data_IF_311945073914
#
_entry.id   IF_311945073914
#
_cell.length_a   1.000
_cell.length_b   1.000
_cell.length_c   1.000
_cell.angle_alpha   90.00
_cell.angle_beta   90.00
_cell.angle_gamma   90.00
#
_symmetry.space_group_name_H-M   'P 1'
#
loop_
_entity.id
_entity.type
_entity.pdbx_description
1 polymer ?
#
# COMPACT_ATOMS: atom_id res chain seq x y z
N UNK A 1 -20.10 -13.06 8.52
CA UNK A 1 -18.67 -12.10 8.71
C UNK A 1 -17.76 -12.63 8.07
N UNK A 2 -17.30 -13.76 7.44
CA UNK A 2 -16.20 -14.16 7.04
C UNK A 2 -16.56 -13.81 5.00
N UNK A 3 -17.98 -14.18 4.74
CA UNK A 3 -18.47 -13.88 2.97
C UNK A 3 -18.41 -12.43 3.13
N UNK A 4 -18.34 -11.29 4.41
CA UNK A 4 -18.85 -9.77 4.03
C UNK A 4 -17.19 -9.42 4.09
N UNK A 5 -16.48 -10.06 4.76
CA UNK A 5 -15.15 -10.00 4.31
C UNK A 5 -14.31 -10.27 3.39
N UNK A 6 -14.99 -11.44 2.56
CA UNK A 6 -14.37 -11.76 1.10
C UNK A 6 -15.26 -10.37 0.21
N UNK A 7 -16.73 -10.38 0.63
CA UNK A 7 -16.24 -9.77 -0.46
C UNK A 7 -16.22 -7.97 -0.71
N UNK A 8 -15.37 -7.37 0.38
CA UNK A 8 -14.98 -6.13 0.63
C UNK A 8 -13.72 -6.35 -0.18
N UNK A 9 -12.82 -7.64 0.79
CA UNK A 9 -11.73 -7.49 -0.24
C UNK A 9 -11.64 -7.96 -1.91
N UNK A 10 -12.88 -8.50 -2.43
CA UNK A 10 -13.33 -8.51 -3.68
C UNK A 10 -13.54 -7.47 -4.40
N UNK A 11 -14.63 -6.33 -4.04
CA UNK A 11 -14.72 -5.16 -4.24
C UNK A 11 -13.40 -4.39 -4.46
N UNK A 12 -12.67 -4.39 -3.54
CA UNK A 12 -11.10 -3.80 -3.19
C UNK A 12 -10.77 -3.69 -4.17
N UNK A 13 -10.45 -5.47 -4.52
CA UNK A 13 -9.43 -5.65 -5.86
C UNK A 13 -10.08 -5.44 -6.54
N UNK A 14 -11.13 -5.32 -7.39
CA UNK A 14 -11.74 -4.90 -8.86
C UNK A 14 -11.11 -3.39 -8.62
N UNK A 15 -11.12 -2.53 -7.89
CA UNK A 15 -10.94 -0.79 -7.55
C UNK A 15 -9.71 -1.11 -8.83
N UNK A 16 -8.44 -1.94 -8.38
CA UNK A 16 -6.87 -1.59 -8.69
C UNK A 16 -7.50 -1.34 -10.62
N UNK A 17 -7.93 -2.41 -11.39
CA UNK A 17 -7.80 -2.46 -12.53
C UNK A 17 -8.57 -1.19 -12.92
N UNK A 18 -9.99 -0.70 -12.27
CA UNK A 18 -10.76 -0.02 -12.85
C UNK A 18 -9.62 1.45 -12.50
N UNK A 19 -9.06 1.63 -11.79
CA UNK A 19 -8.02 2.51 -11.87
C UNK A 19 -6.88 2.59 -12.76
N UNK A 20 -6.42 1.50 -13.09
CA UNK A 20 -4.88 1.33 -14.00
C UNK A 20 -4.03 1.32 -13.33
N UNK A 21 -3.92 0.56 -11.85
CA UNK A 21 -2.77 0.22 -11.25
C UNK A 21 -2.68 -0.99 -11.00
N UNK A 22 -2.89 -2.15 -12.06
CA UNK A 22 -2.16 -3.37 -12.24
C UNK A 22 -2.12 -3.93 -13.40
N UNK A 23 -1.59 -4.54 -13.98
CA UNK A 23 -1.28 -5.41 -15.17
C UNK A 23 -1.69 -6.82 -15.25
N UNK A 24 -2.64 -7.47 -15.67
CA UNK A 24 -2.71 -8.92 -15.84
C UNK A 24 -2.90 -8.91 -14.32
N UNK A 25 -2.87 -10.34 -13.60
CA UNK A 25 -2.97 -10.78 -12.82
C UNK A 25 -2.21 -9.57 -11.41
N UNK A 26 -0.96 -8.68 -11.70
CA UNK A 26 0.04 -8.31 -10.84
C UNK A 26 -0.79 -7.71 -9.26
N UNK A 27 -0.57 -7.29 -8.92
CA UNK A 27 -0.64 -6.76 -7.31
C UNK A 27 -2.10 -7.20 -6.69
N UNK A 28 -2.40 -6.92 -5.62
CA UNK A 28 -3.60 -7.55 -4.86
C UNK A 28 -3.91 -6.56 -3.96
N UNK A 29 -4.61 -6.75 -2.96
CA UNK A 29 -5.56 -6.17 -1.91
C UNK A 29 -6.12 -7.32 -0.64
N UNK A 30 -5.61 -6.75 0.33
CA UNK A 30 -6.14 -7.99 1.50
C UNK A 30 -7.25 -6.79 2.31
N UNK A 31 -7.52 -7.81 3.28
CA UNK A 31 -8.23 -7.10 4.33
C UNK A 31 -8.20 -7.60 5.50
N UNK A 32 -7.94 -7.32 6.59
CA UNK A 32 -8.24 -7.93 8.12
C UNK A 32 -9.36 -7.26 8.86
N UNK A 33 -10.37 -8.36 9.56
CA UNK A 33 -11.01 -8.36 10.59
C UNK A 33 -10.01 -8.40 11.77
N UNK A 34 -9.62 -6.83 12.69
CA UNK A 34 -9.19 -7.13 14.09
C UNK A 34 -9.42 -7.76 14.94
N UNK A 35 -10.66 -8.29 15.05
CA UNK A 35 -12.13 -8.84 15.70
C UNK A 35 -11.60 -10.38 16.35
N UNK A 36 -11.15 -10.67 14.92
CA UNK A 36 -11.20 -11.93 15.00
C UNK A 36 -10.08 -12.37 14.34
N UNK A 37 -9.28 -11.73 14.18
CA UNK A 37 -7.83 -11.85 13.68
C UNK A 37 -7.41 -12.80 11.99
N UNK A 38 -8.65 -12.66 11.65
CA UNK A 38 -8.65 -13.03 10.31
C UNK A 38 -8.73 -12.29 9.23
N UNK A 39 -7.73 -12.63 8.16
CA UNK A 39 -7.56 -11.23 6.82
C UNK A 39 -8.39 -12.48 5.59
N UNK A 40 -8.68 -11.59 4.63
CA UNK A 40 -9.07 -12.21 3.03
C UNK A 40 -8.01 -11.40 2.05
N UNK A 41 -7.30 -11.96 1.18
CA UNK A 41 -6.51 -11.95 0.34
C UNK A 41 -6.73 -12.19 -1.26
N UNK A 42 -6.56 -11.75 -2.21
CA UNK A 42 -6.46 -12.23 -3.17
C UNK A 42 -5.83 -13.97 -3.54
N UNK A 43 -6.16 -14.54 -4.30
CA UNK A 43 -5.75 -16.01 -4.50
C UNK A 43 -4.78 -15.41 -5.53
N UNK A 44 -3.61 -16.03 -5.60
CA UNK A 44 -2.30 -16.01 -6.80
C UNK A 44 -2.62 -16.53 -7.86
N UNK A 45 -2.42 -15.40 -9.38
CA UNK A 45 -2.60 -15.80 -10.14
C UNK A 45 -3.71 -15.66 -10.98
N UNK A 46 -5.18 -15.23 -10.69
CA UNK A 46 -6.54 -15.60 -11.14
C UNK A 46 -6.62 -14.33 -11.62
N UNK A 47 -6.65 -14.22 -12.71
CA UNK A 47 -7.10 -12.96 -13.73
C UNK A 47 -8.08 -12.41 -13.10
N UNK A 48 -8.20 -10.74 -12.97
CA UNK A 48 -9.75 -9.80 -12.52
C UNK A 48 -10.65 -10.06 -13.01
N UNK A 49 -11.14 -10.23 -14.23
CA UNK A 49 -12.24 -10.34 -14.90
C UNK A 49 -13.13 -11.83 -14.53
N UNK A 50 -12.13 -13.09 -14.24
CA UNK A 50 -12.55 -14.03 -13.49
C UNK A 50 -12.84 -14.12 -12.04
N UNK A 51 -12.76 -13.34 -11.24
CA UNK A 51 -12.65 -13.10 -9.68
C UNK A 51 -13.80 -12.64 -9.21
N UNK A 52 -13.84 -14.15 -8.40
CA UNK A 52 -15.72 -13.51 -7.44
C UNK A 52 -15.28 -13.29 -6.06
N UNK A 53 -15.93 -13.00 -5.32
CA UNK A 53 -15.78 -12.93 -4.12
C UNK A 53 -15.79 -14.29 -3.57
N UNK A 54 -15.99 -15.55 -3.59
CA UNK A 54 -15.80 -16.81 -3.22
C UNK A 54 -14.33 -17.20 -3.01
N UNK A 55 -13.89 -16.92 -4.11
CA UNK A 55 -12.33 -17.14 -4.60
C UNK A 55 -11.23 -16.20 -3.55
N UNK A 56 -11.72 -15.12 -2.55
CA UNK A 56 -10.70 -14.59 -1.66
C UNK A 56 -10.76 -15.90 -0.79
N UNK A 57 -9.26 -15.89 -0.05
CA UNK A 57 -8.68 -17.02 0.52
C UNK A 57 -8.34 -16.10 1.84
N UNK A 58 -9.14 -17.02 3.04
CA UNK A 58 -9.11 -16.50 4.19
C UNK A 58 -7.57 -17.41 5.14
N UNK A 59 -6.85 -15.89 5.66
CA UNK A 59 -5.90 -16.38 6.89
C UNK A 59 -6.03 -15.96 8.14
N UNK A 60 -5.25 -16.78 9.15
CA UNK A 60 -5.16 -15.76 10.63
C UNK A 60 -3.75 -15.27 10.48
N UNK A 61 -3.56 -14.76 11.63
CA UNK A 61 -2.31 -14.06 11.73
C UNK A 61 -1.04 -14.69 11.98
N UNK A 62 -1.35 -16.21 12.30
CA UNK A 62 0.03 -17.22 12.64
C UNK A 62 0.30 -17.67 10.99
N UNK A 63 -0.60 -17.75 9.70
CA UNK A 63 -0.20 -17.55 8.27
C UNK A 63 -0.73 -19.10 8.28
N UNK A 64 -1.66 -19.30 8.64
CA UNK A 64 -2.43 -20.62 8.11
C UNK A 64 -3.75 -20.43 7.52
N UNK A 65 -4.03 -21.16 6.16
CA UNK A 65 -5.02 -21.08 6.02
C UNK A 65 -6.19 -21.49 6.37
N UNK A 66 -7.08 -20.61 6.41
CA UNK A 66 -8.59 -20.92 6.52
C UNK A 66 -9.64 -21.16 6.55
N UNK A 67 -9.68 -20.78 4.71
CA UNK A 67 -10.42 -20.87 3.73
C UNK A 67 -10.13 -20.36 2.36
N UNK A 68 -10.57 -21.08 1.90
CA UNK A 68 -10.42 -20.62 0.29
C UNK A 68 -10.04 -21.97 -0.45
N UNK A 69 -10.24 -22.75 -1.53
CA UNK A 69 -10.12 -23.03 -2.90
C UNK A 69 -8.33 -23.10 -3.64
N UNK A 70 -8.08 -21.75 -3.41
CA UNK A 70 -6.89 -21.73 -4.15
C UNK A 70 -5.85 -21.66 -3.15
N UNK A 71 -4.48 -21.16 -3.72
CA UNK A 71 -3.61 -20.35 -2.74
C UNK A 71 -3.66 -19.02 -2.77
N UNK A 72 -3.51 -18.25 -1.76
CA UNK A 72 -3.22 -17.39 -1.42
C UNK A 72 -2.26 -16.16 -2.15
N UNK A 73 -2.29 -14.78 -2.73
CA UNK A 73 -1.16 -14.54 -3.16
C UNK A 73 -0.17 -14.52 -2.45
N UNK A 74 0.78 -14.27 -3.37
CA UNK A 74 2.83 -14.96 -3.08
C UNK A 74 2.98 -13.72 -1.78
N UNK A 75 2.38 -12.72 -2.00
CA UNK A 75 2.43 -11.71 -1.19
C UNK A 75 1.59 -11.45 -0.29
N UNK A 76 1.29 -12.85 0.94
CA UNK A 76 0.44 -12.78 1.60
C UNK A 76 1.49 -12.59 3.75
N UNK A 77 3.00 -13.22 2.96
CA UNK A 77 3.85 -13.14 4.17
C UNK A 77 4.03 -11.61 4.60
N UNK A 78 4.20 -10.52 3.12
CA UNK A 78 4.62 -9.51 3.53
C UNK A 78 3.26 -8.77 3.91
N UNK A 79 2.09 -8.87 3.78
CA UNK A 79 0.70 -8.17 4.31
C UNK A 79 0.52 -8.48 5.81
N UNK A 80 1.06 -10.27 5.77
CA UNK A 80 1.21 -10.55 7.35
C UNK A 80 1.75 -9.42 8.29
N UNK A 81 2.95 -9.53 7.97
CA UNK A 81 4.22 -8.65 8.67
C UNK A 81 4.05 -7.37 9.23
N UNK A 82 2.71 -6.74 8.00
CA UNK A 82 1.96 -5.37 8.25
C UNK A 82 1.03 -5.53 9.36
N UNK A 83 0.37 -5.98 8.70
CA UNK A 83 -0.95 -6.89 9.94
C UNK A 83 -0.13 -6.53 11.22
N UNK A 84 0.58 -7.70 11.72
CA UNK A 84 1.34 -7.74 12.55
C UNK A 84 2.20 -6.55 13.65
N UNK A 85 2.81 -5.99 12.70
CA UNK A 85 3.44 -4.78 13.27
C UNK A 85 2.50 -3.59 13.72
N UNK A 86 1.25 -3.22 12.76
CA UNK A 86 0.50 -1.70 12.47
C UNK A 86 -0.44 -2.46 12.85
N UNK A 87 -1.25 -2.21 13.92
CA UNK A 87 -2.42 -2.60 14.74
C UNK A 87 -3.55 -1.95 14.04
N UNK A 88 -3.07 -0.52 13.75
CA UNK A 88 -4.29 0.13 13.14
C UNK A 88 -4.67 -0.02 11.72
N UNK A 89 -3.71 -0.25 10.88
CA UNK A 89 -4.59 -0.78 9.30
C UNK A 89 -5.22 -1.74 9.37
N UNK A 90 -6.30 -1.38 8.21
CA UNK A 90 -7.34 -2.38 8.16
C UNK A 90 -7.11 -2.87 6.70
N UNK A 91 -6.22 -2.70 5.76
CA UNK A 91 -6.09 -3.06 4.36
C UNK A 91 -5.03 -2.54 3.95
N UNK A 92 -4.01 -3.89 3.13
CA UNK A 92 -3.23 -3.52 2.58
C UNK A 92 -3.41 -4.00 0.98
N UNK A 93 -2.32 -2.96 0.33
CA UNK A 93 -2.57 -3.08 -0.90
C UNK A 93 -1.22 -3.43 -1.77
N UNK A 94 -0.75 -4.03 -2.80
CA UNK A 94 0.49 -4.02 -3.45
C UNK A 94 0.14 -4.40 -4.89
N UNK A 95 0.95 -2.96 -5.37
CA UNK A 95 0.62 -2.58 -6.41
C UNK A 95 2.28 -3.11 -7.74
N UNK A 96 2.28 -3.05 -9.12
CA UNK A 96 3.53 -2.76 -9.89
C UNK A 96 3.11 -1.75 -10.97
N UNK A 97 2.06 -0.89 -10.06
CA UNK A 97 1.59 0.62 -10.85
C UNK A 97 3.18 1.71 -11.52
N UNK A 98 2.84 2.01 -12.73
CA UNK A 98 3.79 2.41 -13.30
C UNK A 98 4.65 2.96 -12.84
N UNK A 99 3.83 4.38 -12.84
CA UNK A 99 4.96 5.48 -11.97
C UNK A 99 5.45 5.40 -10.46
N UNK A 100 5.04 4.68 -9.78
CA UNK A 100 5.49 4.69 -8.12
C UNK A 100 6.88 3.26 -8.24
N UNK A 101 6.31 2.16 -8.96
CA UNK A 101 7.22 1.07 -9.38
C UNK A 101 8.39 1.68 -10.35
N UNK A 102 8.05 2.61 -11.21
CA UNK A 102 9.60 3.76 -11.48
C UNK A 102 10.77 4.39 -10.43
N UNK A 103 9.99 4.74 -9.65
CA UNK A 103 10.47 5.16 -8.37
C UNK A 103 11.44 4.02 -7.45
N UNK A 104 10.05 2.97 -7.00
CA UNK A 104 11.04 1.93 -6.42
C UNK A 104 12.11 1.43 -7.23
N UNK A 105 12.39 1.32 -8.49
CA UNK A 105 13.38 1.15 -9.46
C UNK A 105 14.57 1.84 -9.31
N UNK A 106 14.27 3.24 -9.74
CA UNK A 106 15.24 3.87 -9.39
C UNK A 106 16.24 3.87 -7.97
N UNK A 107 15.46 3.73 -6.97
CA UNK A 107 15.84 3.60 -5.70
C UNK A 107 15.74 5.00 -4.83
N UNK A 108 14.74 5.17 -5.22
CA UNK A 108 14.45 6.94 -4.42
C UNK A 108 13.13 6.86 -3.92
N UNK A 109 12.91 8.03 -2.98
CA UNK A 109 11.89 8.41 -2.00
C UNK A 109 10.99 9.00 -3.15
N UNK A 110 9.90 9.51 -2.78
CA UNK A 110 9.01 10.63 -3.68
C UNK A 110 8.54 11.60 -2.75
N UNK A 111 9.64 13.04 -3.26
CA UNK A 111 9.38 14.40 -2.70
C UNK A 111 8.30 14.96 -2.43
N UNK A 112 7.77 15.22 -1.42
CA UNK A 112 6.45 16.29 -1.45
C UNK A 112 6.49 17.80 -1.94
N UNK A 113 6.32 17.45 -3.44
CA UNK A 113 6.33 19.09 -4.19
C UNK A 113 5.05 19.59 -4.40
N UNK A 114 4.67 19.55 -3.73
CA UNK A 114 3.11 19.80 -4.17
C UNK A 114 1.87 19.73 -3.01
N UNK A 115 0.76 20.68 -2.71
CA UNK A 115 -0.07 20.64 -1.67
C UNK A 115 -1.21 19.13 -2.44
N UNK A 116 -1.01 18.20 -3.55
CA UNK A 116 -2.18 17.40 -3.56
C UNK A 116 -1.20 16.02 -2.99
N UNK A 117 0.09 16.01 -2.75
CA UNK A 117 0.52 14.99 -2.32
C UNK A 117 0.65 15.21 -0.17
N UNK A 118 0.82 16.46 -0.36
CA UNK A 118 0.72 16.97 1.55
C UNK A 118 -0.58 17.14 1.83
N UNK A 119 -1.67 16.82 1.13
CA UNK A 119 -3.61 16.59 1.51
C UNK A 119 -3.64 15.12 1.88
N UNK A 120 -2.27 13.91 1.38
CA UNK A 120 -2.67 13.23 1.95
C UNK A 120 -1.15 11.82 2.67
N UNK A 121 -0.40 12.50 2.39
CA UNK A 121 0.94 12.23 2.88
C UNK A 121 1.86 13.40 3.29
N UNK A 122 2.24 12.65 4.60
CA UNK A 122 3.14 14.14 5.89
C UNK A 122 4.63 13.95 5.23
N UNK A 123 5.19 14.27 4.19
CA UNK A 123 6.51 14.84 3.75
C UNK A 123 6.51 13.50 2.67
N UNK A 124 7.63 13.05 2.71
CA UNK A 124 8.18 12.37 1.31
C UNK A 124 7.80 10.93 1.57
N UNK A 125 7.43 10.44 0.71
CA UNK A 125 7.34 8.63 0.75
C UNK A 125 8.55 8.09 0.04
N UNK A 126 8.94 7.14 1.37
CA UNK A 126 9.53 6.40 1.59
C UNK A 126 10.21 5.11 0.40
N UNK A 127 11.27 5.58 -0.07
CA UNK A 127 11.86 4.15 -0.38
C UNK A 127 13.07 3.32 -0.15
N UNK A 128 12.32 1.98 0.77
CA UNK A 128 13.53 1.11 1.69
C UNK A 128 14.67 0.80 0.81
N UNK A 129 15.46 0.21 1.58
CA UNK A 129 16.61 -0.31 0.49
C UNK A 129 16.53 -1.33 -0.07
N UNK A 130 16.83 -2.00 -0.38
CA UNK A 130 17.40 -3.38 -1.70
C UNK A 130 17.22 -4.57 -0.66
N UNK A 131 16.76 -5.81 -0.76
CA UNK A 131 16.94 -6.88 0.31
C UNK A 131 18.41 -7.16 0.12
N UNK A 132 19.21 -8.05 1.56
CA UNK A 132 20.38 -9.16 0.87
C UNK A 132 20.29 -9.94 0.45
N UNK A 133 21.38 -10.58 -0.08
CA UNK A 133 20.98 -11.74 -1.33
C UNK A 133 20.53 -12.91 0.00
N UNK A 134 21.07 -13.00 1.26
CA UNK A 134 20.15 -14.05 1.87
C UNK A 134 18.66 -13.49 2.72
N UNK A 135 18.60 -12.44 2.45
CA UNK A 135 17.22 -12.31 2.63
C UNK A 135 16.21 -12.63 1.54
N UNK A 136 16.51 -12.45 0.25
CA UNK A 136 16.21 -13.20 -0.83
C UNK A 136 15.96 -14.22 -0.94
N UNK A 137 17.29 -15.03 -0.12
CA UNK A 137 17.22 -16.54 -0.86
C UNK A 137 16.37 -17.19 0.45
N UNK A 138 16.14 -16.62 1.50
CA UNK A 138 15.59 -17.60 2.78
C UNK A 138 14.07 -16.92 2.77
N UNK A 139 13.42 -16.35 2.77
CA UNK A 139 11.89 -15.83 2.82
C UNK A 139 11.49 -14.73 2.19
N UNK A 140 11.47 -14.43 0.58
CA UNK A 140 11.38 -12.91 0.08
C UNK A 140 10.47 -11.93 0.66
N UNK A 141 9.35 -12.96 0.27
CA UNK A 141 8.23 -11.95 0.91
C UNK A 141 8.02 -11.56 2.42
N UNK A 142 8.39 -12.58 3.05
CA UNK A 142 8.27 -12.40 4.67
C UNK A 142 9.63 -11.30 4.92
N UNK A 143 10.63 -11.32 4.56
CA UNK A 143 12.25 -10.29 4.57
C UNK A 143 11.26 -8.99 3.92
N UNK A 144 10.70 -8.84 2.84
CA UNK A 144 10.23 -7.49 2.30
C UNK A 144 9.13 -6.88 3.35
N UNK A 145 8.52 -7.55 4.42
CA UNK A 145 7.29 -7.30 4.80
C UNK A 145 8.13 -6.79 6.35
N UNK A 146 9.23 -7.38 6.66
CA UNK A 146 10.36 -6.98 7.84
C UNK A 146 10.62 -6.14 7.55
N UNK A 147 11.50 -5.91 6.50
CA UNK A 147 12.10 -4.62 5.76
C UNK A 147 11.43 -3.60 6.40
N UNK A 148 10.15 -3.07 5.81
CA UNK A 148 9.34 -2.20 5.82
C UNK A 148 8.75 -2.23 7.11
N UNK A 149 8.48 -3.25 8.14
CA UNK A 149 8.56 -2.66 9.48
C UNK A 149 9.80 -2.29 10.45
N UNK A 150 10.60 -2.50 9.75
CA UNK A 150 12.26 -1.82 10.49
C UNK A 150 12.09 -0.33 9.91
N UNK A 151 11.65 0.11 8.95
CA UNK A 151 12.30 1.18 8.27
C UNK A 151 10.32 2.49 9.51
N UNK A 152 9.49 1.71 9.13
CA UNK A 152 8.57 2.41 10.02
C UNK A 152 8.37 2.12 11.72
N UNK A 153 9.66 1.81 12.22
CA UNK A 153 9.60 1.23 13.89
C UNK A 153 9.28 2.32 14.67
N UNK A 154 10.12 3.93 14.30
CA UNK A 154 9.88 5.07 14.75
C UNK A 154 9.71 6.07 14.11
N UNK A 155 8.40 5.72 13.22
CA UNK A 155 8.13 6.54 12.07
C UNK A 155 6.38 6.60 12.51
N UNK A 156 5.48 7.67 11.88
CA UNK A 156 4.01 7.14 11.76
C UNK A 156 3.81 6.55 10.59
N UNK A 157 3.29 5.58 10.67
CA UNK A 157 2.89 4.76 9.52
C UNK A 157 1.41 5.13 9.37
N UNK A 158 0.84 5.81 9.46
CA UNK A 158 -0.46 6.47 9.49
C UNK A 158 -0.25 7.82 8.74
N UNK A 159 0.76 8.36 8.92
CA UNK A 159 1.04 10.31 8.28
C UNK A 159 1.61 9.45 7.06
N UNK A 160 2.40 8.65 6.69
CA UNK A 160 2.99 8.26 5.64
C UNK A 160 2.42 6.80 4.72
N UNK A 161 0.90 6.79 4.31
CA UNK A 161 0.92 5.15 4.67
C UNK A 161 0.79 4.33 3.32
N UNK A 162 2.20 4.56 2.92
CA UNK A 162 2.87 3.83 2.13
C UNK A 162 4.40 3.81 1.96
N UNK A 163 4.75 3.03 1.11
CA UNK A 163 6.51 2.93 0.76
C UNK A 163 6.54 2.32 -0.18
N UNK A 164 7.83 2.52 -0.97
CA UNK A 164 8.13 1.72 -1.92
C UNK A 164 9.34 0.92 -1.39
N UNK A 165 9.48 -0.45 -2.28
CA UNK A 165 10.56 -1.18 -2.08
C UNK A 165 11.34 -0.91 -2.84
N UNK A 166 12.31 -0.77 -2.78
CA UNK A 166 13.56 -0.95 -3.65
C UNK A 166 13.75 -2.27 -4.80
N UNK A 167 13.90 -1.79 -6.68
CA UNK A 167 13.70 -2.56 -7.45
C UNK A 167 12.15 -3.56 -6.93
N UNK A 168 11.64 -3.56 -6.42
CA UNK A 168 10.63 -4.00 -6.69
C UNK A 168 9.13 -2.89 -7.05
N UNK A 169 8.82 -2.71 -6.08
CA UNK A 169 6.98 -1.79 -5.93
C UNK A 169 6.50 -1.34 -4.75
N UNK A 170 5.28 -0.64 -5.11
CA UNK A 170 5.03 0.14 -3.69
C UNK A 170 3.94 -0.92 -2.98
N UNK A 171 3.81 -0.61 -1.63
CA UNK A 171 3.05 -1.23 -0.84
C UNK A 171 2.30 0.28 0.19
N UNK A 172 0.82 -0.13 -0.19
CA UNK A 172 0.12 1.08 0.61
C UNK A 172 -0.78 0.17 1.76
N UNK A 173 -1.42 1.00 2.76
CA UNK A 173 -2.46 0.53 3.47
C UNK A 173 -3.35 1.70 4.18
N UNK A 174 -4.19 1.31 5.02
CA UNK A 174 -5.45 2.04 5.10
C UNK A 174 -6.02 0.96 6.51
N UNK A 175 -7.19 1.90 6.73
CA UNK A 175 -8.42 0.99 7.38
C UNK A 175 -8.86 -0.04 7.48
N UNK A 176 -8.97 0.04 5.92
CA UNK A 176 -10.03 -1.19 5.21
C UNK A 176 -9.17 -1.28 3.78
N UNK A 177 -9.55 -1.85 3.01
CA UNK A 177 -9.38 -2.73 1.75
C UNK A 177 -9.30 -1.36 0.82
N UNK A 178 -10.46 -0.29 1.18
CA UNK A 178 -11.15 0.65 0.36
C UNK A 178 -9.86 1.96 0.08
N UNK A 179 -9.64 2.58 1.30
CA UNK A 179 -8.72 3.04 1.87
C UNK A 179 -7.21 3.19 1.17
N UNK A 180 -6.91 1.73 1.44
CA UNK A 180 -5.46 0.71 1.05
C UNK A 180 -5.78 1.23 -0.38
N UNK A 181 -6.82 0.64 -1.37
CA UNK A 181 -6.22 1.59 -2.69
C UNK A 181 -7.01 2.64 -2.90
N UNK A 182 -7.86 3.66 -2.32
CA UNK A 182 -7.69 5.04 -2.09
C UNK A 182 -6.13 5.64 -2.26
N UNK A 183 -5.44 5.20 -1.24
CA UNK A 183 -3.72 5.56 -1.21
C UNK A 183 -2.78 5.11 -2.03
N UNK A 184 -3.30 3.74 -2.94
CA UNK A 184 -2.53 3.22 -3.44
C UNK A 184 -2.65 4.44 -4.96
N UNK A 185 -4.05 4.72 -5.55
CA UNK A 185 -4.13 6.16 -6.41
C UNK A 185 -3.43 7.00 -6.24
N UNK A 186 -3.59 7.67 -4.67
CA UNK A 186 -2.70 8.72 -4.75
C UNK A 186 -1.54 8.96 -4.51
N UNK A 187 -0.97 7.68 -4.63
CA UNK A 187 0.51 7.40 -4.51
C UNK A 187 1.20 7.45 -6.31
N UNK A 188 0.35 6.66 -6.89
CA UNK A 188 0.55 6.67 -8.30
C UNK A 188 0.40 7.85 -9.16
N UNK A 189 -0.56 8.79 -8.70
CA UNK A 189 -0.79 10.26 -8.76
C UNK A 189 0.74 11.35 -8.66
N UNK A 190 0.91 11.44 -7.23
CA UNK A 190 1.75 12.31 -6.67
C UNK A 190 3.46 11.45 -7.25
N UNK A 191 3.21 10.50 -7.53
CA UNK A 191 4.57 9.45 -8.23
C UNK A 191 5.19 10.25 -9.41
N UNK A 192 4.02 10.32 -10.64
CA UNK A 192 4.05 10.65 -11.95
C UNK A 192 3.84 12.78 -11.59
N UNK A 193 3.40 13.02 -10.98
CA UNK A 193 3.84 14.57 -10.62
C UNK A 193 4.84 14.82 -10.52
N UNK A 194 5.49 14.13 -9.36
CA UNK A 194 6.63 14.30 -8.95
C UNK A 194 7.80 13.91 -10.53
N UNK A 195 7.25 13.09 -10.55
CA UNK A 195 8.69 12.62 -11.88
C UNK A 195 8.40 13.80 -13.08
N UNK A 196 7.46 14.04 -13.16
CA UNK A 196 6.94 15.45 -13.81
C UNK A 196 7.61 16.76 -14.03
N UNK A 197 7.74 16.96 -12.30
CA UNK A 197 8.18 17.98 -11.81
C UNK A 197 9.33 18.02 -11.90
N UNK A 198 10.45 17.17 -11.73
CA UNK A 198 11.91 16.50 -12.50
C UNK A 198 12.19 17.12 -13.46
N UNK A 199 11.25 16.98 -14.24
CA UNK A 199 11.08 16.48 -15.85
C UNK A 199 11.62 18.20 -16.33
N UNK A 200 10.48 18.80 -15.95
CA UNK A 200 10.54 20.23 -15.89
C UNK A 200 11.59 21.42 -15.42
N UNK A 201 11.86 21.04 -14.00
CA UNK A 201 12.69 21.87 -13.37
C UNK A 201 13.67 20.70 -12.47
N UNK A 202 14.96 20.17 -13.37
CA UNK A 202 15.73 19.47 -12.38
C UNK A 202 16.40 20.00 -11.13
N UNK A 203 16.28 21.01 -11.12
CA UNK A 203 16.52 21.38 -9.78
C UNK A 203 15.03 21.67 -8.17
N UNK A 204 14.12 21.48 -9.02
CA UNK A 204 12.93 21.55 -7.81
C UNK A 204 13.18 20.73 -6.62
N UNK A 205 12.49 21.96 -5.59
CA UNK A 205 12.53 21.58 -4.20
C UNK A 205 11.27 21.27 -3.74
N UNK A 206 11.58 20.30 -2.70
CA UNK A 206 10.43 20.41 -1.78
C UNK A 206 9.28 21.45 -1.40
N UNK A 207 8.22 21.16 -1.45
CA UNK A 207 7.51 22.18 -1.03
C UNK A 207 8.04 22.61 0.44
N UNK A 208 8.00 23.82 0.67
CA UNK A 208 8.26 24.64 1.99
C UNK A 208 7.46 23.76 3.14
N UNK A 209 8.09 23.43 4.80
CA UNK A 209 7.33 22.69 5.51
C UNK A 209 6.14 23.16 5.88
N UNK A 210 5.59 24.74 5.87
CA UNK A 210 4.82 25.47 6.13
C UNK A 210 3.32 25.19 5.43
N UNK A 211 3.33 24.82 4.17
CA UNK A 211 2.67 24.86 3.52
C UNK A 211 2.25 23.13 3.77
N UNK A 212 3.29 21.99 3.90
CA UNK A 212 2.89 20.75 4.04
C UNK A 212 2.07 20.83 5.19
N UNK A 213 2.29 21.36 6.16
CA UNK A 213 1.93 21.41 7.18
C UNK A 213 0.30 22.00 7.32
N UNK A 214 0.03 22.69 6.78
CA UNK A 214 -1.50 23.52 6.20
C UNK A 214 -1.62 22.35 5.73
N UNK A 215 -0.97 21.65 4.49
CA UNK A 215 -2.67 21.11 3.80
C UNK A 215 -2.52 19.79 4.59
N UNK A 216 -1.74 19.15 4.85
CA UNK A 216 -1.93 18.02 5.68
C UNK A 216 -2.92 18.05 7.35
N UNK A 217 -2.90 19.18 7.96
CA UNK A 217 -3.49 19.51 9.22
C UNK A 217 -4.73 20.17 8.63
N UNK A 218 -5.00 20.05 7.87
CA UNK A 218 -6.36 20.81 7.06
C UNK A 218 -7.48 19.23 6.94
N UNK A 219 -7.01 17.94 6.82
CA UNK A 219 -7.73 17.06 6.48
C UNK A 219 -7.62 15.98 7.74
N UNK A 220 -6.33 16.11 8.15
CA UNK A 220 -5.90 15.32 9.66
C UNK A 220 -5.79 15.74 10.94
N UNK A 221 -6.35 14.89 11.41
CA UNK A 221 -6.04 15.67 13.18
C UNK A 221 -7.27 16.34 14.00
N UNK A 222 -7.20 16.81 14.78
CA UNK A 222 -8.42 17.02 15.95
C UNK A 222 -8.91 18.42 15.29
N UNK A 223 -8.05 19.20 14.83
CA UNK A 223 -8.59 20.65 13.91
C UNK A 223 -9.08 20.72 12.27
N UNK A 224 -9.25 19.14 11.68
CA UNK A 224 -9.31 19.25 10.42
C UNK A 224 -10.82 19.67 10.38
N UNK A 225 -10.90 20.88 8.74
CA UNK A 225 -11.77 21.49 8.70
C UNK A 225 -12.36 21.02 6.92
N UNK A 226 -11.61 20.20 6.23
CA UNK A 226 -11.56 20.13 5.20
C UNK A 226 -12.74 19.02 4.75
N UNK A 227 -13.67 19.65 3.72
CA UNK A 227 -14.68 18.24 3.18
C UNK A 227 -16.33 18.18 3.81
N UNK A 228 -17.22 17.78 3.35
CA UNK A 228 -18.61 17.98 3.92
C UNK A 228 -18.04 16.97 5.63
N UNK A 229 -19.04 18.29 6.24
CA UNK A 229 -19.08 17.52 7.86
C UNK A 229 -20.67 17.36 8.41
#
# INVERSE_FOLDING_TARGET
>A
MLEELKKAVYEANMLLPKYNLVTFTWGNVSQIDRKTGYFAIKPSGVDYDKLTPDDMVIMDLEGNKIEGRSNPSSDTPTHLELYRAFPKIGGVVHTHSPWATSWAQAGRGIPCYGTTHADYMYGEIPCVRCLTKEEIDTAYEKNTGLLIVDYFKDKDYEAVPAVLCKNHGPFTWGKDGHEAVHNAVVLEEVAKMAARCEMINPQVKPAPQELQDKHYYRKHGANAYYGQK
#
